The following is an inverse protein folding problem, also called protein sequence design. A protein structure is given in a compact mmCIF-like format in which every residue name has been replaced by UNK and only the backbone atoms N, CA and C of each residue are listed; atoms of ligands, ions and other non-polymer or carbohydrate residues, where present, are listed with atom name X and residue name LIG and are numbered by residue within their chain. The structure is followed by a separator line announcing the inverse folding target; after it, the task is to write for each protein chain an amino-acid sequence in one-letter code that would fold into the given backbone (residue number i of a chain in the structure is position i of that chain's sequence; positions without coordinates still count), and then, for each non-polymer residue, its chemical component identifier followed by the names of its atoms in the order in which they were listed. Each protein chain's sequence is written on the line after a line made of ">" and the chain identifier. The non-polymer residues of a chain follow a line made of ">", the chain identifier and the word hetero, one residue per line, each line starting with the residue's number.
data_IF_635010933461
#
_entry.id   IF_635010933461
#
_cell.length_a   1.000
_cell.length_b   1.000
_cell.length_c   1.000
_cell.angle_alpha   90.00
_cell.angle_beta   90.00
_cell.angle_gamma   90.00
#
_symmetry.space_group_name_H-M   'P 1'
#
loop_
_entity.id
_entity.type
_entity.pdbx_description
1 polymer ?
#
# COMPACT_ATOMS: atom_id res chain seq x y z
N UNK A 1 -21.51 12.67 17.24
CA UNK A 1 -20.02 12.27 16.68
C UNK A 1 -20.35 11.52 15.52
N UNK A 2 -19.97 11.41 13.98
CA UNK A 2 -20.18 9.87 13.17
C UNK A 2 -19.04 9.17 12.93
N UNK A 3 -19.05 8.10 13.39
CA UNK A 3 -17.69 7.44 13.70
C UNK A 3 -17.00 7.09 12.58
N UNK A 4 -17.66 7.57 11.26
CA UNK A 4 -16.97 7.25 9.82
C UNK A 4 -16.84 8.58 9.52
N UNK A 5 -16.04 9.11 8.23
CA UNK A 5 -15.66 9.66 7.65
C UNK A 5 -16.88 10.08 6.63
N UNK A 6 -17.30 11.52 6.53
CA UNK A 6 -17.95 11.30 5.08
C UNK A 6 -17.36 10.93 3.77
N UNK A 7 -18.31 11.01 2.54
CA UNK A 7 -18.12 10.36 1.81
C UNK A 7 -17.00 11.45 0.90
N UNK A 8 -17.38 13.06 0.90
CA UNK A 8 -16.54 13.75 0.96
C UNK A 8 -15.33 13.88 1.28
N UNK A 9 -14.90 13.60 2.76
CA UNK A 9 -13.64 13.15 3.21
C UNK A 9 -12.84 12.02 2.81
N UNK A 10 -13.89 10.87 2.39
CA UNK A 10 -13.18 9.99 1.87
C UNK A 10 -12.57 10.61 0.51
N UNK A 11 -13.15 10.93 -0.12
CA UNK A 11 -12.22 11.47 -1.81
C UNK A 11 -11.22 12.39 -1.08
N UNK A 12 -11.17 13.19 -0.18
CA UNK A 12 -10.74 13.82 0.32
C UNK A 12 -9.15 13.47 0.80
N UNK A 13 -9.51 11.98 1.32
CA UNK A 13 -7.96 11.14 2.50
C UNK A 13 -7.72 10.40 1.34
N UNK A 14 -8.09 9.92 -0.11
CA UNK A 14 -7.85 9.55 -1.42
C UNK A 14 -6.95 10.22 -2.10
N UNK A 15 -7.33 11.56 -2.17
CA UNK A 15 -6.56 12.46 -3.04
C UNK A 15 -5.14 12.62 -2.11
N UNK A 16 -5.14 13.04 -0.98
CA UNK A 16 -4.13 12.95 -0.24
C UNK A 16 -2.99 12.11 -0.32
N UNK A 17 -3.82 10.62 0.32
CA UNK A 17 -2.92 9.26 0.22
C UNK A 17 -2.05 9.35 -1.47
N UNK A 18 -2.83 9.44 -2.38
CA UNK A 18 -2.13 9.60 -4.22
C UNK A 18 -1.34 10.63 -4.09
N UNK A 19 -1.53 11.98 -3.65
CA UNK A 19 -0.01 12.66 -3.56
C UNK A 19 1.40 12.02 -2.75
N UNK A 20 1.02 11.33 -1.84
CA UNK A 20 2.34 10.97 -0.63
C UNK A 20 1.84 12.05 -0.05
N UNK A 21 0.76 12.51 0.71
CA UNK A 21 0.76 13.18 1.82
C UNK A 21 0.08 12.46 2.99
N UNK A 22 0.38 12.33 3.88
CA UNK A 22 0.14 10.86 4.84
C UNK A 22 -0.23 11.83 5.97
N UNK A 23 0.06 12.92 6.12
CA UNK A 23 0.09 13.81 7.03
C UNK A 23 -1.59 14.53 6.75
N UNK A 24 -1.75 15.15 6.09
CA UNK A 24 -3.10 15.62 5.05
C UNK A 24 -3.78 14.50 5.39
N UNK A 25 -3.70 13.24 5.05
CA UNK A 25 -5.30 12.42 5.12
C UNK A 25 -5.98 12.08 6.64
N UNK A 26 -4.68 12.13 7.56
CA UNK A 26 -4.76 11.63 8.88
C UNK A 26 -5.34 12.53 9.61
N UNK A 27 -5.11 14.33 8.87
CA UNK A 27 -5.85 15.63 9.64
C UNK A 27 -7.11 15.24 9.22
N UNK A 28 -7.57 15.32 8.24
CA UNK A 28 -9.02 14.92 7.55
C UNK A 28 -9.83 13.99 8.02
N UNK A 29 -8.82 13.18 8.46
CA UNK A 29 -9.94 11.85 9.04
C UNK A 29 -10.22 12.05 10.36
N UNK A 30 -9.17 12.52 11.40
CA UNK A 30 -8.94 13.06 12.58
C UNK A 30 -10.41 14.04 12.56
N UNK A 31 -10.39 15.17 11.70
CA UNK A 31 -11.51 16.37 11.31
C UNK A 31 -12.66 15.99 11.33
N UNK A 32 -13.27 15.10 10.90
CA UNK A 32 -13.95 14.02 9.80
C UNK A 32 -15.27 13.51 11.21
N UNK A 33 -13.89 12.70 12.40
CA UNK A 33 -14.42 11.72 13.28
C UNK A 33 -13.86 11.76 14.11
N UNK A 34 -13.27 12.68 14.76
CA UNK A 34 -12.92 13.69 16.22
C UNK A 34 -11.97 12.31 16.93
N UNK A 35 -11.60 11.21 16.25
CA UNK A 35 -10.79 10.14 16.86
C UNK A 35 -8.99 11.00 17.18
N UNK A 36 -9.07 10.67 18.47
CA UNK A 36 -7.38 11.13 18.61
C UNK A 36 -6.33 10.37 17.26
N UNK A 37 -5.46 11.03 17.58
CA UNK A 37 -4.17 10.99 16.62
C UNK A 37 -3.64 10.16 16.19
N UNK A 38 -3.50 8.91 17.31
CA UNK A 38 -2.74 7.91 17.57
C UNK A 38 -4.09 6.90 16.32
N UNK A 39 -5.39 6.84 16.77
CA UNK A 39 -6.38 5.98 15.57
C UNK A 39 -5.96 6.24 14.80
N UNK A 40 -6.23 7.92 14.80
CA UNK A 40 -6.11 8.19 12.89
C UNK A 40 -5.27 8.07 12.19
N UNK A 41 -3.57 8.08 12.85
CA UNK A 41 -2.72 7.17 12.25
C UNK A 41 -2.57 6.07 11.77
N UNK A 42 -2.99 5.29 13.04
CA UNK A 42 -3.47 3.60 12.64
C UNK A 42 -4.56 3.08 11.27
N UNK A 43 -5.27 3.70 11.69
CA UNK A 43 -6.76 3.51 10.54
C UNK A 43 -5.88 3.68 9.29
N UNK A 44 -5.37 5.36 8.81
CA UNK A 44 -5.26 5.39 7.82
C UNK A 44 -3.02 4.75 7.43
N UNK A 45 -2.81 4.11 8.69
CA UNK A 45 -1.31 3.59 8.03
C UNK A 45 -2.10 1.78 7.49
N UNK A 46 -3.01 1.75 8.22
CA UNK A 46 -3.26 0.02 8.02
C UNK A 46 -4.34 0.30 6.00
N UNK A 47 -4.98 1.13 6.02
CA UNK A 47 -6.27 1.71 4.85
C UNK A 47 -4.53 1.83 3.51
N UNK A 48 -3.06 2.17 3.72
CA UNK A 48 -2.74 2.14 2.67
C UNK A 48 -2.30 0.90 1.98
N UNK A 49 -1.51 -0.14 2.42
CA UNK A 49 -1.01 -1.45 2.06
C UNK A 49 -2.76 -1.69 0.82
N UNK A 50 -3.88 -1.73 1.47
CA UNK A 50 -4.84 -2.14 0.76
C UNK A 50 -5.30 -1.00 -0.58
N UNK A 51 -4.88 0.15 -0.54
CA UNK A 51 -5.09 0.80 -1.76
C UNK A 51 -3.72 0.68 -2.54
N UNK A 52 -2.74 0.31 -2.34
CA UNK A 52 -1.82 -0.43 -2.59
C UNK A 52 -1.82 -1.20 -3.71
N UNK A 53 -2.62 -2.36 -2.80
CA UNK A 53 -3.08 -3.45 -3.34
C UNK A 53 -4.24 -3.19 -5.01
N UNK A 54 -5.24 -2.59 -4.81
CA UNK A 54 -6.12 -2.28 -5.67
C UNK A 54 -5.65 -1.61 -6.65
N UNK A 55 -4.82 -0.29 -6.79
CA UNK A 55 -4.20 0.79 -7.75
C UNK A 55 -2.85 1.07 -7.21
N UNK A 56 -1.94 -0.15 -7.84
CA UNK A 56 -0.73 0.06 -7.24
C UNK A 56 0.18 1.57 -7.95
N UNK A 57 -0.55 1.35 -9.12
CA UNK A 57 -0.29 2.91 -10.20
C UNK A 57 -0.31 4.02 -9.10
N UNK A 58 -1.12 4.67 -9.33
CA UNK A 58 -1.85 5.51 -7.81
C UNK A 58 -1.42 5.89 -7.06
N UNK A 59 -1.08 5.05 -6.22
CA UNK A 59 -1.03 5.47 -4.49
C UNK A 59 1.02 4.65 -4.99
N UNK A 60 1.20 4.55 -6.16
CA UNK A 60 2.79 4.78 -5.86
C UNK A 60 3.79 5.51 -5.08
N UNK A 61 3.80 6.78 -4.88
CA UNK A 61 3.88 7.79 -3.89
C UNK A 61 4.27 6.99 -2.75
N UNK A 62 3.47 6.49 -2.17
CA UNK A 62 3.26 5.82 -0.78
C UNK A 62 4.55 4.98 -0.66
N UNK A 63 5.02 4.15 -1.71
CA UNK A 63 6.13 3.24 -1.43
C UNK A 63 7.27 3.64 -1.45
N UNK A 64 7.44 4.44 -1.99
CA UNK A 64 8.67 5.43 -2.36
C UNK A 64 10.14 5.19 -1.53
N UNK A 65 9.58 4.88 0.17
CA UNK A 65 10.50 4.49 0.92
C UNK A 65 10.73 3.03 0.50
N UNK A 66 10.67 2.12 0.18
CA UNK A 66 11.36 1.01 0.40
C UNK A 66 12.07 -0.10 -0.62
N UNK A 67 12.50 1.10 -1.28
CA UNK A 67 13.81 0.82 -2.16
C UNK A 67 15.06 0.60 -1.11
N UNK A 68 15.02 0.12 0.12
CA UNK A 68 16.24 -0.14 0.25
C UNK A 68 16.82 -2.02 1.01
N UNK A 69 17.47 -2.13 -0.45
CA UNK A 69 18.57 -3.67 -0.46
C UNK A 69 17.81 -4.72 -0.55
N UNK A 70 16.27 -4.74 -0.77
CA UNK A 70 15.82 -6.23 -1.25
C UNK A 70 16.27 -6.82 -2.71
N UNK A 71 17.00 -6.28 -3.47
CA UNK A 71 17.46 -6.41 -4.58
C UNK A 71 18.66 -7.33 -4.55
N UNK A 72 19.61 -7.88 -3.64
CA UNK A 72 20.59 -8.77 -3.68
C UNK A 72 20.11 -10.03 -3.49
N UNK A 73 19.35 -10.28 -3.43
CA UNK A 73 18.85 -11.69 -3.07
C UNK A 73 18.12 -12.99 -3.67
N UNK A 74 17.44 -12.13 -5.35
CA UNK A 74 16.32 -12.52 -5.75
C UNK A 74 17.44 -12.93 -6.50
N UNK A 75 19.19 -12.91 -7.13
CA UNK A 75 19.81 -13.19 -8.15
C UNK A 75 20.80 -14.67 -8.26
N UNK A 76 20.41 -14.89 -6.69
CA UNK A 76 21.20 -16.20 -6.91
C UNK A 76 20.28 -17.90 -6.68
N UNK A 77 18.87 -18.02 -6.73
CA UNK A 77 18.77 -19.38 -6.76
C UNK A 77 17.12 -19.51 -7.97
N UNK A 78 17.68 -19.03 -9.10
CA UNK A 78 17.09 -18.95 -10.72
C UNK A 78 17.21 -19.75 -11.38
N UNK A 79 18.03 -20.78 -11.52
CA UNK A 79 18.20 -21.78 -12.38
C UNK A 79 18.60 -23.17 -11.92
N UNK A 80 17.89 -24.40 -12.06
CA UNK A 80 17.29 -24.79 -12.97
C UNK A 80 15.86 -25.94 -12.85
N UNK A 81 15.34 -25.38 -13.10
CA UNK A 81 13.58 -26.44 -12.71
C UNK A 81 13.01 -26.69 -14.14
N UNK A 82 13.41 -26.18 -15.14
CA UNK A 82 12.79 -25.78 -16.49
C UNK A 82 13.50 -27.08 -17.07
N UNK A 83 14.40 -27.96 -16.68
CA UNK A 83 15.05 -29.26 -17.16
C UNK A 83 14.49 -30.50 -16.93
N UNK A 84 13.48 -30.79 -16.05
CA UNK A 84 12.58 -31.65 -15.38
C UNK A 84 11.61 -31.98 -16.29
N UNK A 85 10.67 -31.21 -16.64
CA UNK A 85 9.71 -31.34 -17.08
C UNK A 85 9.98 -31.54 -18.98
N UNK A 86 10.79 -31.55 -19.38
CA UNK A 86 11.15 -32.04 -20.65
C UNK A 86 11.39 -33.30 -20.54
N UNK A 87 12.07 -33.89 -20.40
CA UNK A 87 12.41 -35.27 -20.51
C UNK A 87 11.68 -35.91 -19.57
N UNK A 88 10.06 -36.25 -18.48
CA UNK A 88 9.04 -36.74 -18.57
C UNK A 88 7.88 -36.84 -20.05
N UNK A 89 8.11 -35.88 -20.51
CA UNK A 89 7.78 -35.78 -22.11
C UNK A 89 7.66 -37.02 -22.96
N UNK A 90 9.11 -37.39 -23.07
CA UNK A 90 9.77 -38.36 -24.05
C UNK A 90 10.12 -39.54 -23.42
N UNK A 91 9.37 -39.87 -22.67
CA UNK A 91 9.75 -41.33 -22.16
C UNK A 91 8.32 -42.54 -22.03
#
# INVERSE_FOLDING_TARGET
>A
MTDQPTQEQIGQIAAALADGNKIKAIKIYRDGTGKDLKAAKEFIESLIPKLQEQDPEKYAKLNAQTAGCASVILLCIGLPASIAWVIHSLA
#
